data_IF_797564510016
#
_entry.id   IF_797564510016
#
_cell.length_a   1.000
_cell.length_b   1.000
_cell.length_c   1.000
_cell.angle_alpha   90.00
_cell.angle_beta   90.00
_cell.angle_gamma   90.00
#
_symmetry.space_group_name_H-M   'P 1'
#
loop_
_entity.id
_entity.type
_entity.pdbx_description
1 polymer ?
#
# COMPACT_ATOMS: atom_id res chain seq x y z
N UNK A 1 -46.45 -105.18 73.66
CA UNK A 1 -46.09 -104.48 72.45
C UNK A 1 -46.13 -102.58 72.94
N UNK A 2 -44.86 -102.87 72.49
CA UNK A 2 -44.24 -101.67 70.96
C UNK A 2 -45.66 -100.94 71.10
N UNK A 3 -44.66 -99.46 71.08
CA UNK A 3 -43.65 -98.64 70.78
C UNK A 3 -43.00 -97.44 71.62
N UNK A 4 -41.60 -97.20 70.83
CA UNK A 4 -40.80 -96.36 71.88
C UNK A 4 -41.25 -94.73 71.44
N UNK A 5 -41.06 -94.03 72.31
CA UNK A 5 -40.61 -92.18 71.74
C UNK A 5 -40.02 -92.28 73.03
N UNK A 6 -38.49 -91.94 72.42
CA UNK A 6 -37.57 -90.57 73.25
C UNK A 6 -37.90 -89.68 72.37
N UNK A 7 -37.83 -88.15 73.68
CA UNK A 7 -38.19 -86.90 72.71
C UNK A 7 -36.86 -86.29 73.53
N UNK A 8 -35.64 -86.02 72.77
CA UNK A 8 -34.34 -85.08 73.45
C UNK A 8 -34.68 -84.43 73.17
N UNK A 9 -35.00 -83.33 74.18
CA UNK A 9 -34.56 -81.79 74.09
C UNK A 9 -33.36 -81.37 74.17
N UNK A 10 -33.31 -80.73 71.88
CA UNK A 10 -31.98 -80.36 71.90
C UNK A 10 -31.86 -78.66 72.24
N UNK A 11 -31.37 -78.53 73.00
CA UNK A 11 -31.09 -76.78 73.29
C UNK A 11 -30.50 -76.17 72.07
N UNK A 12 -30.97 -75.44 71.39
CA UNK A 12 -30.70 -75.00 69.96
C UNK A 12 -30.05 -73.32 70.93
N UNK A 13 -28.84 -73.39 70.82
CA UNK A 13 -27.81 -72.01 70.63
C UNK A 13 -28.21 -71.20 69.00
N UNK A 14 -29.14 -69.77 69.36
CA UNK A 14 -29.09 -69.25 68.56
C UNK A 14 -28.34 -67.82 68.93
N UNK A 15 -27.28 -68.88 67.95
CA UNK A 15 -25.59 -67.58 67.06
C UNK A 15 -26.48 -66.38 66.22
N UNK A 16 -26.21 -65.68 67.33
CA UNK A 16 -26.69 -63.93 66.37
C UNK A 16 -25.21 -63.82 65.81
N UNK A 17 -25.33 -63.71 64.32
CA UNK A 17 -24.23 -63.71 63.34
C UNK A 17 -24.51 -62.31 63.38
N UNK A 18 -23.94 -61.13 64.26
CA UNK A 18 -23.52 -59.72 63.92
C UNK A 18 -22.74 -59.67 62.59
N UNK A 19 -23.12 -58.89 61.62
CA UNK A 19 -23.08 -58.46 60.16
C UNK A 19 -21.68 -58.19 60.48
N UNK A 20 -20.57 -58.20 60.26
CA UNK A 20 -19.50 -57.62 59.75
C UNK A 20 -19.90 -55.95 60.11
N UNK A 21 -19.29 -55.42 60.93
CA UNK A 21 -19.29 -53.92 60.24
C UNK A 21 -18.27 -53.56 59.36
N UNK A 22 -18.86 -53.49 57.85
CA UNK A 22 -17.95 -53.02 56.74
C UNK A 22 -16.85 -51.73 57.84
N UNK A 23 -15.78 -51.98 57.55
CA UNK A 23 -14.85 -51.08 57.97
C UNK A 23 -14.92 -49.93 57.20
N UNK A 24 -15.34 -49.02 58.05
CA UNK A 24 -15.23 -47.43 57.12
C UNK A 24 -13.59 -47.84 56.25
N UNK A 25 -14.11 -47.26 54.95
CA UNK A 25 -12.58 -47.32 53.84
C UNK A 25 -11.69 -46.34 54.37
N UNK A 26 -10.60 -46.22 55.01
CA UNK A 26 -9.76 -45.77 55.40
C UNK A 26 -9.48 -44.77 54.01
N UNK A 27 -9.07 -43.30 54.51
CA UNK A 27 -9.33 -42.12 53.00
C UNK A 27 -8.45 -42.30 52.61
N UNK A 28 -8.40 -42.65 51.54
CA UNK A 28 -6.95 -42.44 50.35
C UNK A 28 -6.45 -41.09 50.33
N UNK A 29 -5.27 -40.92 50.81
CA UNK A 29 -4.98 -39.81 50.57
C UNK A 29 -4.62 -39.28 49.13
N UNK A 30 -4.07 -40.46 48.90
CA UNK A 30 -4.27 -40.01 47.18
C UNK A 30 -5.32 -39.79 46.11
N UNK A 31 -6.21 -40.00 46.19
CA UNK A 31 -7.62 -39.21 45.90
C UNK A 31 -8.60 -38.20 46.79
N UNK A 32 -7.75 -37.63 47.16
CA UNK A 32 -8.34 -36.70 48.54
C UNK A 32 -8.55 -35.26 47.57
N UNK A 33 -7.92 -34.95 46.47
CA UNK A 33 -8.34 -34.09 45.71
C UNK A 33 -9.13 -34.31 44.69
N UNK A 34 -9.44 -33.27 44.06
CA UNK A 34 -10.53 -33.26 42.44
C UNK A 34 -9.49 -33.28 41.67
N UNK A 35 -9.40 -34.26 40.50
CA UNK A 35 -8.87 -33.90 39.26
C UNK A 35 -8.87 -32.52 38.45
N UNK A 36 -7.73 -33.14 37.42
CA UNK A 36 -6.87 -31.39 36.59
C UNK A 36 -6.70 -31.70 35.09
N UNK A 37 -7.02 -30.89 34.02
CA UNK A 37 -6.84 -31.01 32.88
C UNK A 37 -5.61 -30.07 32.46
N UNK A 38 -5.51 -29.48 33.27
CA UNK A 38 -4.75 -28.07 32.80
C UNK A 38 -3.24 -27.98 34.04
N UNK A 39 -1.88 -27.35 33.28
CA UNK A 39 -0.90 -27.38 33.76
C UNK A 39 -0.80 -25.63 34.59
N UNK A 40 -1.67 -25.01 34.15
CA UNK A 40 -1.97 -23.19 34.58
C UNK A 40 -3.20 -23.44 35.46
N UNK A 41 -3.25 -22.23 36.13
CA UNK A 41 -4.98 -22.37 36.91
C UNK A 41 -5.54 -21.81 35.91
N UNK A 42 -5.77 -21.68 34.54
CA UNK A 42 -6.76 -20.80 33.51
C UNK A 42 -7.55 -22.22 32.86
N UNK A 43 -8.77 -22.58 33.38
CA UNK A 43 -9.63 -23.71 33.29
C UNK A 43 -9.96 -24.13 32.24
N UNK A 44 -9.27 -23.62 31.04
CA UNK A 44 -9.45 -24.62 29.63
C UNK A 44 -8.38 -24.35 28.87
N UNK A 45 -7.22 -25.36 28.94
CA UNK A 45 -6.32 -25.11 27.59
C UNK A 45 -7.06 -25.61 26.27
N UNK A 46 -6.97 -24.96 25.04
CA UNK A 46 -7.74 -25.46 24.03
C UNK A 46 -7.12 -26.52 23.20
N UNK A 47 -7.81 -27.59 23.35
CA UNK A 47 -7.31 -29.26 23.11
C UNK A 47 -7.72 -29.03 21.71
N UNK A 48 -6.66 -28.91 20.91
CA UNK A 48 -6.90 -29.09 19.16
C UNK A 48 -6.37 -30.13 18.80
N UNK A 49 -7.31 -31.07 17.93
CA UNK A 49 -7.13 -32.10 17.68
C UNK A 49 -5.94 -32.03 15.82
N UNK A 50 -5.20 -32.24 15.87
CA UNK A 50 -4.33 -31.83 14.34
C UNK A 50 -4.15 -33.62 14.05
N UNK A 51 -4.31 -33.88 14.55
CA UNK A 51 -3.92 -35.79 14.41
C UNK A 51 -3.96 -36.72 15.26
N UNK A 52 -3.18 -36.46 16.36
CA UNK A 52 -2.92 -37.36 18.13
C UNK A 52 -2.81 -36.48 18.59
N UNK A 53 -3.25 -36.11 19.84
CA UNK A 53 -2.73 -35.78 20.67
C UNK A 53 -3.29 -36.31 22.22
N UNK A 54 -2.38 -36.29 23.23
CA UNK A 54 -2.52 -36.58 24.34
C UNK A 54 -2.79 -35.41 24.92
N UNK A 55 -3.79 -35.93 26.00
CA UNK A 55 -4.72 -34.37 27.08
C UNK A 55 -3.87 -35.05 28.12
N UNK A 56 -3.65 -34.72 29.02
CA UNK A 56 -3.40 -34.80 30.60
C UNK A 56 -4.24 -34.35 31.09
N UNK A 57 -4.08 -35.88 32.29
CA UNK A 57 -5.34 -36.08 33.76
C UNK A 57 -4.12 -36.06 34.77
N UNK A 58 -4.03 -35.16 35.23
CA UNK A 58 -3.88 -34.70 36.88
C UNK A 58 -4.32 -34.65 38.02
N UNK A 59 -3.71 -35.14 39.01
CA UNK A 59 -4.13 -35.78 40.34
C UNK A 59 -3.27 -34.75 40.90
N UNK A 60 -3.27 -33.69 42.15
CA UNK A 60 -2.98 -33.52 42.80
C UNK A 60 -3.44 -33.85 44.05
N UNK A 61 -1.73 -33.98 44.83
CA UNK A 61 -1.49 -34.75 46.15
C UNK A 61 -1.50 -33.56 47.05
N UNK A 62 -2.12 -34.01 48.55
CA UNK A 62 -2.03 -33.57 49.69
C UNK A 62 -0.77 -33.18 50.64
N UNK A 63 -0.09 -34.25 50.15
CA UNK A 63 1.20 -34.46 50.75
C UNK A 63 2.29 -34.34 49.44
N UNK A 64 3.55 -33.86 50.14
CA UNK A 64 5.18 -34.58 49.13
C UNK A 64 5.00 -35.98 49.61
N UNK A 65 5.87 -36.36 48.47
CA UNK A 65 6.10 -38.28 48.58
C UNK A 65 5.17 -39.09 48.56
N UNK A 66 4.39 -38.73 48.66
CA UNK A 66 2.76 -39.92 49.00
C UNK A 66 2.97 -40.77 47.53
N UNK A 67 3.37 -42.49 47.43
CA UNK A 67 3.36 -43.24 46.49
C UNK A 67 1.91 -43.44 45.71
N UNK A 68 1.48 -42.94 44.80
CA UNK A 68 0.25 -42.99 44.18
C UNK A 68 -0.12 -43.86 43.21
N UNK A 69 0.60 -44.76 42.59
CA UNK A 69 1.47 -45.43 41.60
C UNK A 69 -0.10 -46.62 41.42
N UNK A 70 -0.70 -46.68 40.76
CA UNK A 70 -2.09 -47.41 40.17
C UNK A 70 -2.91 -46.98 40.59
N UNK A 71 -2.67 -45.68 39.95
CA UNK A 71 -3.97 -44.43 40.19
C UNK A 71 -4.53 -44.83 38.35
N UNK A 72 -5.71 -44.84 38.71
CA UNK A 72 -6.37 -44.90 36.92
C UNK A 72 -7.87 -43.78 37.26
N UNK A 73 -7.53 -43.09 36.10
CA UNK A 73 -8.72 -42.30 35.50
C UNK A 73 -9.64 -42.63 35.06
N UNK A 74 -10.97 -42.83 35.13
CA UNK A 74 -11.91 -43.20 34.06
C UNK A 74 -12.87 -41.81 33.53
N UNK A 75 -12.42 -42.32 31.88
CA UNK A 75 -12.96 -40.87 30.97
C UNK A 75 -13.53 -41.58 30.17
N UNK A 76 -15.07 -40.92 29.45
CA UNK A 76 -15.79 -40.72 28.49
C UNK A 76 -15.86 -39.26 27.74
N UNK A 77 -17.17 -40.05 27.14
CA UNK A 77 -17.82 -38.52 26.38
C UNK A 77 -19.11 -38.42 27.17
N UNK A 78 -19.58 -36.88 27.01
CA UNK A 78 -20.60 -36.47 27.80
C UNK A 78 -21.57 -37.32 27.02
N UNK A 79 -21.77 -37.95 25.92
CA UNK A 79 -22.91 -38.63 25.29
C UNK A 79 -22.77 -40.01 25.72
N UNK A 80 -21.96 -40.63 26.77
CA UNK A 80 -21.72 -41.83 27.30
C UNK A 80 -20.74 -42.77 26.65
N UNK A 81 -20.95 -42.42 25.25
CA UNK A 81 -19.55 -43.23 24.35
C UNK A 81 -17.87 -42.96 24.61
N UNK A 82 -17.71 -44.15 24.23
CA UNK A 82 -15.78 -44.22 23.92
C UNK A 82 -15.24 -43.72 25.68
N UNK A 83 -15.98 -44.95 26.66
CA UNK A 83 -14.94 -44.89 27.73
C UNK A 83 -13.52 -45.21 27.59
N UNK A 84 -12.60 -44.33 28.37
CA UNK A 84 -11.40 -44.87 28.43
C UNK A 84 -10.97 -44.98 29.70
N UNK A 85 -10.07 -45.82 30.05
CA UNK A 85 -9.48 -45.46 31.33
C UNK A 85 -7.54 -44.88 31.12
N UNK A 86 -7.23 -44.19 32.18
CA UNK A 86 -6.00 -43.40 31.90
C UNK A 86 -5.05 -43.89 33.30
N UNK A 87 -4.17 -44.45 33.15
CA UNK A 87 -3.16 -44.36 34.24
C UNK A 87 -2.82 -43.61 34.54
N UNK A 88 -2.53 -43.29 35.62
CA UNK A 88 -1.73 -42.12 36.13
C UNK A 88 -0.31 -42.54 36.70
N UNK A 89 0.47 -42.48 35.84
CA UNK A 89 1.60 -43.42 35.99
C UNK A 89 3.09 -42.61 36.07
N UNK A 90 2.53 -41.43 35.74
CA UNK A 90 3.79 -40.61 35.29
C UNK A 90 4.02 -39.25 37.25
N UNK A 91 4.93 -38.96 37.19
CA UNK A 91 5.55 -38.26 38.80
C UNK A 91 5.59 -37.23 37.86
N UNK A 92 5.26 -35.59 38.12
CA UNK A 92 5.84 -34.28 37.98
C UNK A 92 4.88 -33.48 37.51
N UNK A 93 5.52 -31.98 37.14
CA UNK A 93 4.58 -30.97 36.41
C UNK A 93 5.42 -30.32 35.46
N UNK A 94 5.25 -29.68 34.36
CA UNK A 94 5.94 -28.89 33.33
C UNK A 94 5.55 -27.34 34.24
N UNK A 95 5.82 -26.98 35.49
CA UNK A 95 6.21 -26.09 35.76
C UNK A 95 6.39 -25.72 37.43
N UNK A 96 6.52 -24.48 37.95
CA UNK A 96 6.31 -24.24 39.29
C UNK A 96 4.94 -23.89 39.40
N UNK A 97 4.50 -24.28 41.05
CA UNK A 97 5.08 -25.38 41.46
C UNK A 97 4.58 -27.10 42.16
N UNK A 98 5.27 -27.57 42.94
CA UNK A 98 5.96 -28.62 42.19
C UNK A 98 5.52 -30.36 42.34
N UNK A 99 6.46 -30.96 42.75
CA UNK A 99 6.99 -32.72 42.36
C UNK A 99 5.53 -33.64 43.16
N UNK A 100 4.88 -32.80 43.06
CA UNK A 100 3.61 -33.42 44.05
C UNK A 100 1.88 -33.78 43.01
N UNK A 101 2.45 -33.95 41.97
CA UNK A 101 1.09 -34.85 40.89
C UNK A 101 1.72 -35.62 40.04
N UNK A 102 0.42 -36.41 40.31
CA UNK A 102 0.14 -37.78 39.55
C UNK A 102 -0.04 -37.32 38.54
N UNK A 103 0.24 -37.83 37.06
CA UNK A 103 -0.38 -37.75 35.92
C UNK A 103 -0.40 -38.61 34.52
N UNK A 104 -1.27 -38.52 33.57
CA UNK A 104 -1.29 -39.66 32.84
C UNK A 104 -2.28 -39.14 31.55
N UNK A 105 -1.96 -39.97 30.53
CA UNK A 105 -1.90 -39.21 29.22
C UNK A 105 -3.43 -39.90 28.64
N UNK A 106 -4.15 -39.03 28.16
CA UNK A 106 -5.53 -39.42 27.66
C UNK A 106 -5.14 -39.05 26.11
N UNK A 107 -5.20 -40.37 25.52
CA UNK A 107 -4.82 -40.35 23.78
C UNK A 107 -6.02 -40.31 22.98
N UNK A 108 -6.15 -39.03 22.38
CA UNK A 108 -6.92 -38.78 21.45
C UNK A 108 -6.42 -38.48 19.79
N UNK A 109 -7.30 -39.01 19.14
CA UNK A 109 -7.22 -38.81 17.79
C UNK A 109 -8.22 -37.98 17.17
N UNK A 110 -8.04 -37.48 15.91
CA UNK A 110 -9.24 -36.74 15.37
C UNK A 110 -10.44 -37.37 14.95
N UNK A 111 -10.24 -38.22 14.47
CA UNK A 111 -11.93 -39.15 14.40
C UNK A 111 -12.35 -39.30 15.69
N UNK A 112 -11.75 -40.10 16.86
CA UNK A 112 -12.37 -39.95 18.08
C UNK A 112 -12.57 -39.34 18.99
N UNK A 113 -11.69 -38.17 19.48
CA UNK A 113 -11.33 -37.40 20.00
C UNK A 113 -12.12 -35.76 20.66
N UNK A 114 -13.26 -35.80 19.14
CA UNK A 114 -13.68 -34.84 18.96
C UNK A 114 -15.16 -34.06 20.14
N UNK A 115 -15.32 -33.35 20.76
CA UNK A 115 -16.15 -33.34 21.50
C UNK A 115 -16.08 -33.04 22.91
N UNK A 116 -17.59 -32.86 23.01
CA UNK A 116 -17.30 -32.85 24.84
C UNK A 116 -16.80 -33.97 25.81
N UNK A 117 -15.89 -34.19 26.66
CA UNK A 117 -15.81 -35.10 27.81
C UNK A 117 -16.03 -35.04 29.02
N UNK A 118 -15.69 -36.22 29.83
CA UNK A 118 -15.79 -35.91 31.34
C UNK A 118 -15.25 -36.69 31.98
N UNK A 119 -14.40 -36.38 32.88
CA UNK A 119 -13.90 -37.53 33.70
C UNK A 119 -14.79 -37.74 35.25
N UNK A 120 -15.07 -39.12 35.05
CA UNK A 120 -16.31 -39.67 35.84
C UNK A 120 -15.77 -39.92 37.39
N UNK A 121 -14.34 -40.35 37.33
CA UNK A 121 -14.01 -41.15 38.44
C UNK A 121 -12.35 -41.46 38.82
N UNK A 122 -12.14 -41.43 39.46
CA UNK A 122 -10.51 -41.73 39.65
C UNK A 122 -10.39 -43.03 40.79
N UNK A 123 -9.77 -44.15 40.66
CA UNK A 123 -9.84 -45.10 41.81
C UNK A 123 -8.20 -45.48 41.79
N UNK A 124 -7.69 -45.67 42.89
CA UNK A 124 -6.95 -45.82 43.45
C UNK A 124 -7.10 -47.33 44.56
N UNK A 125 -6.63 -48.84 44.16
CA UNK A 125 -7.18 -50.17 44.88
C UNK A 125 -8.55 -50.24 44.68
N UNK A 126 -9.17 -50.67 45.83
CA UNK A 126 -10.03 -50.54 45.88
C UNK A 126 -11.35 -49.41 46.45
N UNK A 127 -10.24 -48.08 46.25
CA UNK A 127 -10.60 -46.92 46.64
C UNK A 127 -11.39 -46.06 45.56
N UNK A 128 -12.55 -45.12 45.49
CA UNK A 128 -12.73 -44.60 44.82
C UNK A 128 -13.01 -42.88 45.12
N UNK A 129 -13.11 -42.14 44.52
CA UNK A 129 -13.11 -40.57 43.76
C UNK A 129 -14.13 -40.61 42.54
N UNK A 130 -15.48 -39.91 43.29
CA UNK A 130 -16.44 -39.48 41.83
C UNK A 130 -16.03 -38.14 41.39
N UNK A 131 -16.32 -37.83 40.33
CA UNK A 131 -16.00 -36.51 40.18
C UNK A 131 -17.18 -36.03 38.46
N UNK A 132 -16.77 -35.05 38.49
CA UNK A 132 -17.13 -34.87 37.14
C UNK A 132 -16.74 -33.19 36.74
N UNK A 133 -15.63 -33.57 36.21
CA UNK A 133 -14.83 -32.75 35.26
C UNK A 133 -14.91 -32.63 33.78
N UNK A 134 -15.94 -31.61 33.36
CA UNK A 134 -15.72 -31.53 31.55
C UNK A 134 -14.96 -30.70 31.48
N UNK A 135 -14.70 -31.26 30.21
CA UNK A 135 -13.69 -30.59 29.02
C UNK A 135 -14.54 -30.52 27.75
N UNK A 136 -13.97 -29.68 26.95
CA UNK A 136 -13.95 -29.76 25.49
C UNK A 136 -12.72 -29.59 24.57
N UNK A 137 -12.99 -30.64 23.76
CA UNK A 137 -11.67 -31.28 22.88
C UNK A 137 -12.22 -30.45 20.88
N UNK A 138 -11.51 -29.76 20.60
CA UNK A 138 -11.35 -29.48 19.09
C UNK A 138 -11.16 -29.64 18.33
N UNK A 139 -11.59 -29.81 17.30
CA UNK A 139 -11.22 -30.42 15.87
C UNK A 139 -9.84 -29.15 15.33
N UNK A 140 -9.11 -29.79 14.93
CA UNK A 140 -8.02 -28.68 14.62
C UNK A 140 -8.76 -28.50 13.03
N UNK A 141 -8.33 -27.10 12.37
CA UNK A 141 -8.27 -27.05 11.13
C UNK A 141 -6.99 -26.98 9.88
N UNK A 142 -6.92 -26.92 9.21
CA UNK A 142 -5.88 -26.38 8.13
C UNK A 142 -6.23 -25.43 7.27
N UNK A 143 -5.60 -23.85 7.16
CA UNK A 143 -6.08 -22.83 6.75
C UNK A 143 -4.89 -22.41 6.08
N UNK A 144 -5.02 -22.39 4.78
CA UNK A 144 -3.53 -21.74 4.07
C UNK A 144 -3.84 -20.66 3.27
N UNK A 145 -3.00 -20.05 2.94
CA UNK A 145 -3.36 -18.87 1.94
C UNK A 145 -1.77 -18.59 0.98
N UNK A 146 -2.13 -18.49 -0.32
CA UNK A 146 -1.14 -18.65 -1.45
C UNK A 146 -0.17 -16.97 -1.64
N UNK A 147 0.43 -16.88 -1.71
CA UNK A 147 1.91 -16.11 -1.80
C UNK A 147 0.79 -15.21 -3.21
N UNK A 148 0.37 -14.06 -2.63
CA UNK A 148 -0.47 -12.93 -3.59
C UNK A 148 0.88 -12.71 -4.89
N UNK A 149 -0.33 -12.63 -6.03
CA UNK A 149 0.61 -12.31 -7.38
C UNK A 149 1.05 -11.00 -7.25
N UNK A 150 2.46 -10.69 -7.69
CA UNK A 150 2.87 -8.86 -7.39
C UNK A 150 2.00 -8.17 -8.62
N UNK A 151 2.03 -7.23 -8.09
CA UNK A 151 0.88 -6.14 -9.16
C UNK A 151 1.43 -4.86 -9.41
N UNK A 152 1.22 -4.41 -10.39
CA UNK A 152 1.37 -2.86 -10.61
C UNK A 152 0.27 -1.76 -10.91
N UNK A 153 0.43 -0.94 -10.91
CA UNK A 153 -0.40 0.18 -11.32
C UNK A 153 -1.58 0.37 -10.58
N UNK A 154 -3.39 0.45 -11.21
CA UNK A 154 -4.41 0.42 -10.79
C UNK A 154 -4.71 -1.51 -10.66
N UNK A 155 -3.91 -2.30 -11.09
CA UNK A 155 -4.66 -3.89 -10.87
C UNK A 155 -4.98 -4.22 -9.46
N UNK A 156 -5.18 -5.30 -9.43
CA UNK A 156 -6.25 -5.43 -8.47
C UNK A 156 -5.36 -7.37 -8.33
N UNK A 157 -4.70 -7.74 -6.81
CA UNK A 157 -4.30 -8.90 -6.96
C UNK A 157 -5.63 -9.79 -6.75
N UNK A 158 -5.50 -11.06 -6.31
CA UNK A 158 -6.60 -12.07 -6.02
C UNK A 158 -5.42 -12.63 -4.88
N UNK A 159 -6.42 -12.97 -4.17
CA UNK A 159 -5.81 -13.42 -2.66
C UNK A 159 -7.02 -14.73 -2.79
N UNK A 160 -5.97 -15.84 -2.22
CA UNK A 160 -6.33 -17.54 -2.71
C UNK A 160 -6.05 -18.05 -1.48
N UNK A 161 -7.09 -19.21 -1.00
CA UNK A 161 -6.05 -20.39 -0.33
C UNK A 161 -7.12 -21.73 -0.26
N UNK A 162 -7.01 -22.32 1.01
CA UNK A 162 -8.15 -23.13 1.20
C UNK A 162 -8.17 -23.87 2.71
N UNK A 163 -9.16 -23.76 2.91
CA UNK A 163 -9.54 -24.45 4.43
C UNK A 163 -9.90 -25.97 4.39
N UNK A 164 -9.52 -26.42 4.90
CA UNK A 164 -9.73 -27.75 5.15
C UNK A 164 -9.99 -28.08 6.95
N UNK A 165 -10.60 -28.94 7.36
CA UNK A 165 -11.01 -29.53 8.81
C UNK A 165 -11.26 -30.72 8.85
N UNK A 166 -10.85 -31.41 10.46
CA UNK A 166 -10.48 -32.62 10.42
C UNK A 166 -11.79 -33.15 10.61
N UNK A 167 -12.33 -33.99 10.04
CA UNK A 167 -14.05 -34.79 10.53
C UNK A 167 -13.54 -36.02 11.67
N UNK A 168 -15.06 -36.11 11.91
CA UNK A 168 -14.87 -37.51 12.62
C UNK A 168 -14.58 -38.53 12.13
N UNK A 169 -13.98 -39.16 10.47
CA UNK A 169 -13.13 -40.08 10.81
C UNK A 169 -12.01 -39.86 10.88
N UNK A 170 -11.34 -38.63 11.32
CA UNK A 170 -10.06 -38.06 11.14
C UNK A 170 -9.02 -37.81 9.94
N UNK A 171 -10.28 -37.44 9.16
CA UNK A 171 -9.52 -36.96 7.55
C UNK A 171 -9.69 -35.88 7.28
N UNK A 172 -8.75 -34.98 6.89
CA UNK A 172 -8.73 -33.73 6.51
C UNK A 172 -9.68 -33.31 5.14
N UNK A 173 -10.98 -32.79 5.32
CA UNK A 173 -11.71 -32.61 4.44
C UNK A 173 -12.12 -31.22 4.08
N UNK A 174 -12.70 -31.10 3.02
CA UNK A 174 -12.83 -29.72 2.77
C UNK A 174 -13.75 -28.78 3.36
N UNK A 175 -13.88 -27.75 4.03
CA UNK A 175 -14.76 -26.71 4.86
C UNK A 175 -15.74 -26.11 3.86
N UNK A 176 -16.67 -26.54 3.49
CA UNK A 176 -17.44 -25.22 2.59
C UNK A 176 -18.20 -24.27 3.18
N UNK A 177 -18.93 -23.06 2.97
CA UNK A 177 -19.41 -22.34 3.17
C UNK A 177 -18.63 -21.66 4.47
N UNK A 178 -17.78 -21.52 4.43
CA UNK A 178 -17.12 -20.90 5.88
C UNK A 178 -16.06 -19.47 5.40
N UNK A 179 -16.68 -18.75 6.51
CA UNK A 179 -16.37 -17.28 5.98
C UNK A 179 -14.73 -16.81 6.56
N UNK A 180 -13.92 -16.81 6.13
CA UNK A 180 -12.64 -17.28 5.99
C UNK A 180 -12.04 -15.17 5.74
N UNK A 181 -11.42 -14.91 6.92
CA UNK A 181 -11.19 -12.75 7.13
C UNK A 181 -9.58 -12.57 6.89
N UNK A 182 -9.52 -11.75 5.90
CA UNK A 182 -7.86 -11.18 5.31
C UNK A 182 -7.88 -10.21 6.15
N UNK A 183 -6.57 -10.50 7.15
CA UNK A 183 -6.46 -9.22 7.78
C UNK A 183 -5.33 -8.52 7.97
N UNK A 184 -5.24 -7.24 7.97
CA UNK A 184 -3.60 -6.51 7.58
C UNK A 184 -3.26 -7.12 9.07
N UNK A 185 -1.62 -6.84 9.05
CA UNK A 185 -0.74 -7.40 10.25
C UNK A 185 -1.08 -5.74 11.25
N UNK A 186 -1.17 -4.77 11.01
CA UNK A 186 -1.53 -3.89 11.90
C UNK A 186 -2.76 -4.18 12.72
N UNK A 187 -2.96 -4.31 14.05
CA UNK A 187 -3.85 -4.34 14.27
C UNK A 187 -5.66 -5.33 13.98
N UNK A 188 -4.68 -6.45 13.18
CA UNK A 188 -5.32 -7.37 12.72
C UNK A 188 -7.08 -6.57 11.71
N UNK A 189 -6.43 -5.43 11.50
CA UNK A 189 -8.08 -4.77 10.21
C UNK A 189 -8.45 -5.66 9.50
N UNK A 190 -9.36 -5.26 9.29
CA UNK A 190 -9.97 -6.46 7.96
C UNK A 190 -10.06 -5.67 6.93
N UNK A 191 -9.32 -6.71 5.75
CA UNK A 191 -8.79 -6.18 4.28
C UNK A 191 -10.07 -6.45 3.77
N UNK A 192 -10.86 -7.80 3.56
CA UNK A 192 -11.38 -8.55 2.95
C UNK A 192 -12.39 -9.69 3.63
N UNK A 193 -13.49 -10.11 3.14
CA UNK A 193 -13.69 -11.37 3.27
C UNK A 193 -14.34 -12.64 2.29
N UNK A 194 -13.98 -13.76 2.68
CA UNK A 194 -14.09 -14.39 1.42
C UNK A 194 -14.91 -15.87 1.88
N UNK A 195 -16.17 -16.34 1.34
CA UNK A 195 -16.73 -17.87 1.41
C UNK A 195 -15.71 -18.70 0.77
N UNK A 196 -15.42 -19.25 1.33
CA UNK A 196 -15.07 -21.11 0.95
C UNK A 196 -16.19 -21.70 -0.05
N UNK A 197 -15.75 -22.08 -1.26
CA UNK A 197 -16.32 -23.16 -2.48
C UNK A 197 -16.43 -24.63 -1.36
N UNK A 198 -17.61 -25.43 -2.53
CA UNK A 198 -17.68 -26.44 -2.56
C UNK A 198 -16.21 -27.64 -1.72
N UNK A 199 -15.16 -26.89 -2.53
CA UNK A 199 -13.70 -27.78 -2.24
C UNK A 199 -13.24 -27.52 -1.25
N UNK A 200 -13.77 -26.26 -0.33
CA UNK A 200 -13.29 -25.49 0.65
C UNK A 200 -12.59 -24.26 0.45
N UNK A 201 -12.10 -23.79 -1.10
CA UNK A 201 -11.27 -22.87 -1.59
C UNK A 201 -11.98 -21.75 -1.49
N UNK A 202 -11.10 -20.49 -1.13
CA UNK A 202 -11.60 -19.03 -0.82
C UNK A 202 -10.85 -18.20 -1.83
N UNK A 203 -11.53 -17.24 -2.69
CA UNK A 203 -11.12 -16.26 -3.50
C UNK A 203 -11.34 -15.21 -3.33
N UNK A 204 -10.65 -14.24 -3.49
CA UNK A 204 -11.03 -12.57 -3.10
C UNK A 204 -9.99 -11.68 -3.94
N UNK A 205 -10.94 -10.46 -4.89
CA UNK A 205 -10.12 -9.96 -5.44
C UNK A 205 -9.85 -8.09 -4.45
N UNK A 206 -8.64 -7.85 -3.97
CA UNK A 206 -8.14 -6.50 -3.21
C UNK A 206 -7.40 -5.68 -3.96
N UNK A 207 -7.41 -4.46 -3.98
CA UNK A 207 -6.77 -3.79 -4.58
C UNK A 207 -5.87 -3.24 -3.48
N UNK A 208 -4.53 -3.01 -3.56
CA UNK A 208 -3.16 -2.28 -2.91
C UNK A 208 -2.81 -1.06 -3.61
N UNK A 209 -2.72 -0.34 -2.56
CA UNK A 209 -1.57 0.74 -3.19
C UNK A 209 -0.40 0.94 -2.64
N UNK A 210 0.53 -0.46 -1.26
CA UNK A 210 1.52 -0.37 -1.22
C UNK A 210 1.55 -1.60 -0.44
N UNK A 211 2.71 -1.88 -0.62
CA UNK A 211 2.97 -3.60 -0.20
C UNK A 211 2.35 -3.98 1.15
N UNK A 212 1.41 -4.88 1.53
CA UNK A 212 0.58 -5.06 2.24
C UNK A 212 0.97 -6.26 2.78
N UNK A 213 1.25 -6.69 4.61
CA UNK A 213 1.56 -7.75 5.01
C UNK A 213 0.18 -7.93 5.67
N UNK A 214 -0.30 -9.36 5.14
CA UNK A 214 -1.58 -10.06 5.90
C UNK A 214 -1.34 -11.34 6.47
N UNK A 215 -2.84 -11.99 6.67
CA UNK A 215 -2.73 -13.56 7.01
C UNK A 215 -4.66 -13.49 6.86
N UNK A 216 -4.42 -14.91 6.48
CA UNK A 216 -5.70 -15.36 6.72
C UNK A 216 -6.29 -15.55 8.19
N UNK A 217 -7.92 -15.69 8.37
CA UNK A 217 -8.08 -16.84 9.77
C UNK A 217 -9.40 -16.80 9.37
N UNK A 218 -10.37 -17.69 10.41
CA UNK A 218 -11.40 -17.76 10.49
C UNK A 218 -12.04 -17.85 12.31
N UNK A 219 -13.08 -17.55 12.19
CA UNK A 219 -14.02 -17.25 13.39
C UNK A 219 -13.75 -19.06 14.07
N UNK A 220 -14.06 -19.07 15.34
CA UNK A 220 -14.42 -20.18 16.01
C UNK A 220 -15.44 -20.42 15.84
N UNK A 221 -15.71 -22.29 15.25
CA UNK A 221 -17.52 -22.21 14.91
C UNK A 221 -17.18 -23.67 15.63
N UNK A 222 -18.72 -24.34 16.39
CA UNK A 222 -19.06 -25.32 17.07
C UNK A 222 -17.70 -26.05 17.29
N UNK A 223 -17.38 -27.30 16.57
CA UNK A 223 -16.20 -28.25 17.55
C UNK A 223 -14.96 -27.65 16.64
N UNK A 224 -14.94 -26.40 16.37
CA UNK A 224 -13.45 -26.09 15.44
C UNK A 224 -13.12 -24.55 16.32
N UNK A 225 -11.49 -24.47 16.39
CA UNK A 225 -11.39 -23.41 16.85
C UNK A 225 -10.84 -22.34 15.57
N UNK A 226 -10.42 -20.77 16.21
CA UNK A 226 -10.00 -20.10 15.18
C UNK A 226 -8.65 -20.51 14.42
N UNK A 227 -8.44 -20.71 13.09
CA UNK A 227 -7.31 -21.03 12.48
C UNK A 227 -6.61 -19.38 12.29
N UNK A 228 -5.65 -19.15 12.22
CA UNK A 228 -4.75 -18.05 11.68
C UNK A 228 -3.10 -18.82 10.84
N UNK A 229 -3.67 -18.15 9.65
CA UNK A 229 -2.15 -18.20 8.85
C UNK A 229 -1.08 -17.39 9.42
N UNK A 230 0.41 -17.97 8.80
CA UNK A 230 1.27 -16.91 8.83
C UNK A 230 0.96 -15.66 7.88
N UNK A 231 1.77 -14.88 8.02
CA UNK A 231 1.73 -13.69 7.49
C UNK A 231 2.76 -13.76 6.02
N UNK A 232 2.06 -13.11 5.17
CA UNK A 232 2.15 -13.15 3.33
C UNK A 232 1.80 -11.28 3.17
N UNK A 233 3.05 -11.30 2.48
CA UNK A 233 3.27 -9.79 1.70
C UNK A 233 2.71 -9.55 0.65
N UNK A 234 1.38 -9.09 0.62
CA UNK A 234 1.39 -8.43 -1.27
C UNK A 234 1.91 -7.40 -1.73
N UNK A 235 2.98 -7.83 -2.59
CA UNK A 235 3.69 -6.59 -3.73
C UNK A 235 3.22 -5.82 -4.32
N UNK A 236 3.62 -4.83 -4.19
CA UNK A 236 3.11 -3.74 -5.10
C UNK A 236 4.30 -3.21 -5.83
N UNK A 237 4.36 -2.84 -7.16
CA UNK A 237 5.17 -2.30 -7.99
C UNK A 237 4.74 -1.09 -8.16
N UNK A 238 5.78 -0.51 -8.22
CA UNK A 238 5.77 0.94 -9.14
C UNK A 238 5.53 0.74 -10.44
N UNK A 239 4.73 1.10 -10.76
CA UNK A 239 4.31 1.92 -12.61
C UNK A 239 4.49 3.22 -12.82
N UNK A 240 4.81 3.06 -13.73
CA UNK A 240 5.00 4.52 -14.65
C UNK A 240 5.13 4.79 -16.02
N UNK A 241 4.25 5.76 -16.00
CA UNK A 241 4.22 6.18 -17.65
C UNK A 241 5.83 6.40 -18.63
N UNK A 242 5.61 6.66 -19.64
CA UNK A 242 6.67 7.57 -20.60
C UNK A 242 6.31 8.55 -19.84
N UNK A 243 7.88 9.58 -20.02
CA UNK A 243 8.20 10.59 -19.93
C UNK A 243 7.33 11.75 -20.83
N UNK A 244 6.68 12.90 -20.70
CA UNK A 244 6.17 13.62 -21.70
C UNK A 244 6.89 15.12 -21.52
N UNK A 245 7.54 15.72 -22.88
CA UNK A 245 8.40 16.52 -22.65
C UNK A 245 8.68 17.45 -24.05
N UNK A 246 8.89 19.07 -23.63
CA UNK A 246 8.87 19.20 -25.01
C UNK A 246 10.02 18.45 -25.68
N UNK A 247 10.60 18.77 -26.98
CA UNK A 247 11.74 18.48 -27.70
C UNK A 247 12.87 18.94 -27.30
N UNK A 248 12.59 20.12 -27.26
CA UNK A 248 13.44 21.61 -27.38
C UNK A 248 13.76 22.36 -26.22
N UNK A 249 14.83 22.50 -25.07
CA UNK A 249 14.68 23.41 -24.28
C UNK A 249 15.68 24.46 -24.08
N UNK A 250 15.82 25.72 -23.47
CA UNK A 250 16.38 26.63 -23.89
C UNK A 250 17.40 27.03 -22.64
N UNK A 251 18.54 27.16 -22.64
CA UNK A 251 19.37 28.00 -21.30
C UNK A 251 18.72 28.75 -20.96
N UNK A 252 18.68 28.65 -19.53
CA UNK A 252 18.29 29.79 -18.37
C UNK A 252 16.72 29.69 -18.45
N UNK A 253 16.21 29.01 -19.20
CA UNK A 253 14.88 28.72 -19.23
C UNK A 253 14.08 27.31 -18.75
N UNK A 254 13.17 28.02 -17.51
CA UNK A 254 12.56 26.61 -17.19
C UNK A 254 11.42 25.93 -18.12
N UNK A 255 12.04 24.65 -17.96
CA UNK A 255 11.64 23.53 -18.75
C UNK A 255 11.06 22.53 -18.20
N UNK A 256 9.45 21.84 -18.68
CA UNK A 256 8.81 21.33 -18.24
C UNK A 256 9.02 19.24 -18.29
N UNK A 257 9.08 18.83 -17.36
CA UNK A 257 8.91 16.98 -17.71
C UNK A 257 7.69 16.89 -16.95
N UNK A 258 6.74 16.43 -17.62
CA UNK A 258 5.33 15.28 -16.75
C UNK A 258 5.26 13.97 -17.24
N UNK A 259 5.09 13.16 -16.51
CA UNK A 259 4.09 11.58 -16.56
C UNK A 259 3.13 11.30 -15.68
N UNK A 260 3.45 9.96 -14.92
CA UNK A 260 2.50 9.50 -14.33
C UNK A 260 3.21 8.35 -13.35
N UNK A 261 2.75 8.28 -12.63
CA UNK A 261 2.85 6.71 -11.18
C UNK A 261 2.11 6.56 -10.69
N UNK A 262 2.41 5.24 -10.38
CA UNK A 262 1.52 4.45 -9.42
C UNK A 262 1.77 3.86 -8.61
N UNK A 263 1.48 3.44 -7.63
CA UNK A 263 0.87 4.48 -6.74
C UNK A 263 0.83 6.01 -6.82
N UNK A 264 0.04 6.93 -6.29
CA UNK A 264 -0.09 8.05 -6.04
C UNK A 264 1.11 8.15 -4.45
N UNK A 265 1.08 9.14 -3.96
CA UNK A 265 2.14 9.70 -3.45
C UNK A 265 3.51 9.29 -2.76
N UNK A 266 4.10 8.81 -4.11
CA UNK A 266 5.31 8.30 -4.05
C UNK A 266 6.08 9.64 -4.76
N UNK A 267 7.13 9.42 -4.43
CA UNK A 267 8.25 10.61 -4.67
C UNK A 267 9.18 10.43 -5.74
N UNK A 268 8.85 11.36 -6.78
CA UNK A 268 9.67 11.98 -7.96
C UNK A 268 11.09 12.93 -7.77
N UNK A 269 11.99 12.68 -8.35
CA UNK A 269 13.01 13.04 -8.55
C UNK A 269 13.47 13.23 -9.88
N UNK A 270 13.85 13.91 -10.77
CA UNK A 270 13.95 14.89 -11.58
C UNK A 270 15.38 14.48 -11.69
N UNK A 271 16.13 13.92 -12.01
CA UNK A 271 18.01 13.86 -12.44
C UNK A 271 18.42 14.37 -13.39
N UNK A 272 19.63 14.62 -13.88
CA UNK A 272 20.24 15.12 -14.76
C UNK A 272 21.80 14.27 -15.08
N UNK A 273 22.03 13.52 -16.43
CA UNK A 273 22.98 12.85 -16.43
C UNK A 273 24.35 14.14 -16.58
N UNK A 274 25.54 13.60 -15.67
CA UNK A 274 26.22 15.24 -15.66
C UNK A 274 27.96 13.94 -16.12
N UNK A 275 27.39 13.00 -17.17
CA UNK A 275 28.40 12.36 -18.00
C UNK A 275 28.66 10.97 -16.85
N UNK A 276 29.00 10.92 -15.87
CA UNK A 276 29.10 9.88 -15.14
C UNK A 276 28.10 9.16 -14.36
N UNK A 277 27.49 10.03 -13.44
CA UNK A 277 26.35 9.74 -12.53
C UNK A 277 24.97 10.42 -12.71
N UNK A 278 24.23 10.41 -12.12
CA UNK A 278 22.97 11.08 -12.21
C UNK A 278 23.15 11.83 -10.93
N UNK A 279 22.53 13.04 -11.14
CA UNK A 279 22.46 14.15 -10.38
C UNK A 279 21.07 14.86 -10.18
N UNK A 280 20.27 14.56 -9.14
CA UNK A 280 19.48 14.98 -8.25
C UNK A 280 19.10 16.23 -9.01
N UNK A 281 18.45 17.30 -9.40
CA UNK A 281 18.14 18.48 -9.83
C UNK A 281 16.98 19.18 -8.46
N UNK A 282 16.90 20.30 -8.59
CA UNK A 282 16.56 20.96 -7.61
C UNK A 282 14.57 20.42 -7.43
N UNK A 283 14.42 20.29 -8.38
CA UNK A 283 12.73 19.76 -8.88
C UNK A 283 12.85 18.31 -8.46
N UNK A 284 12.58 17.87 -7.16
CA UNK A 284 12.13 16.98 -6.42
C UNK A 284 10.78 16.97 -5.54
N UNK A 285 10.24 15.92 -5.43
CA UNK A 285 9.23 16.07 -4.44
C UNK A 285 7.69 14.61 -4.20
N UNK A 286 6.82 14.74 -3.21
CA UNK A 286 5.91 13.89 -3.46
C UNK A 286 5.41 14.32 -5.19
N UNK A 287 4.68 13.15 -5.50
CA UNK A 287 3.35 13.02 -5.87
C UNK A 287 2.13 12.55 -5.92
N UNK A 288 1.05 13.97 -6.58
CA UNK A 288 -0.50 13.97 -5.48
C UNK A 288 -0.85 12.46 -5.89
N UNK A 289 -1.68 12.27 -4.67
CA UNK A 289 -2.74 11.14 -5.27
C UNK A 289 -3.16 10.35 -6.40
N UNK A 290 -3.24 11.31 -6.98
CA UNK A 290 -3.95 11.23 -8.80
C UNK A 290 -2.67 10.51 -9.50
N UNK A 291 -1.28 10.06 -9.39
CA UNK A 291 0.02 9.88 -9.66
C UNK A 291 -0.09 10.60 -11.01
N UNK A 292 0.04 11.95 -10.79
CA UNK A 292 0.14 12.83 -12.22
C UNK A 292 0.97 13.80 -11.62
N UNK A 293 2.43 13.78 -12.07
CA UNK A 293 3.51 14.91 -11.71
C UNK A 293 3.94 15.53 -12.83
N UNK A 294 4.85 16.99 -12.25
CA UNK A 294 5.36 17.72 -12.98
C UNK A 294 6.75 18.07 -12.69
N UNK A 295 7.95 17.71 -13.33
CA UNK A 295 9.46 18.51 -12.28
C UNK A 295 9.44 19.18 -13.75
N UNK A 296 10.59 20.35 -12.97
CA UNK A 296 10.71 21.56 -13.89
C UNK A 296 12.93 21.65 -13.99
N UNK A 297 13.34 21.93 -14.86
CA UNK A 297 14.70 21.73 -14.68
C UNK A 297 14.80 22.66 -15.63
N UNK A 298 16.02 23.88 -15.27
CA UNK A 298 16.58 25.04 -15.77
C UNK A 298 17.98 24.16 -16.13
N UNK A 299 18.15 24.57 -17.70
CA UNK A 299 19.87 24.46 -18.03
C UNK A 299 20.61 25.16 -18.10
N UNK A 300 21.58 25.22 -17.92
CA UNK A 300 22.67 26.66 -17.76
C UNK A 300 23.77 25.88 -18.96
N UNK A 301 23.75 25.08 -19.86
CA UNK A 301 24.64 24.98 -20.61
C UNK A 301 23.52 24.33 -22.01
N UNK A 302 24.21 24.63 -23.18
CA UNK A 302 23.71 24.26 -24.65
C UNK A 302 24.28 22.75 -24.41
N UNK A 303 23.45 22.00 -25.69
CA UNK A 303 23.90 20.69 -25.96
C UNK A 303 22.89 19.82 -26.07
N UNK A 304 23.20 18.49 -25.77
CA UNK A 304 21.95 17.52 -25.71
C UNK A 304 22.39 17.18 -24.39
N UNK A 305 20.98 16.58 -23.17
CA UNK A 305 21.17 16.27 -21.96
C UNK A 305 20.22 15.17 -21.83
N UNK A 306 20.62 14.03 -21.30
CA UNK A 306 19.87 13.15 -20.80
C UNK A 306 18.83 13.95 -19.19
N UNK A 307 17.98 13.51 -19.01
CA UNK A 307 17.57 13.49 -18.12
C UNK A 307 16.39 11.95 -17.68
N UNK A 308 16.27 11.43 -16.31
CA UNK A 308 15.61 10.90 -16.03
C UNK A 308 14.48 11.27 -14.71
N UNK A 309 13.50 10.65 -14.70
CA UNK A 309 12.61 10.71 -13.45
C UNK A 309 12.62 9.77 -12.63
N UNK A 310 13.66 9.64 -12.03
CA UNK A 310 13.13 8.65 -10.74
C UNK A 310 12.25 8.59 -9.78
N UNK A 311 11.67 7.37 -9.73
CA UNK A 311 10.40 7.30 -8.47
C UNK A 311 10.72 6.25 -7.27
N UNK A 312 10.24 6.62 -6.72
CA UNK A 312 10.40 5.91 -4.79
C UNK A 312 9.57 6.17 -4.38
N UNK A 313 8.94 5.15 -3.10
CA UNK A 313 8.12 4.76 -2.46
C UNK A 313 8.50 3.99 -1.12
N UNK A 314 7.78 4.17 -0.36
CA UNK A 314 8.41 3.68 1.21
C UNK A 314 7.31 2.46 1.09
N UNK A 315 7.67 0.98 0.85
CA UNK A 315 6.83 -0.11 1.15
C UNK A 315 6.70 -0.55 -0.54
N UNK A 316 7.49 -0.28 -1.45
CA UNK A 316 7.22 -0.61 -2.70
C UNK A 316 8.41 -1.33 -3.16
N UNK A 317 7.85 -2.53 -4.06
CA UNK A 317 9.02 -3.76 -4.36
C UNK A 317 10.20 -3.05 -5.39
N UNK A 318 9.90 -1.98 -6.11
CA UNK A 318 10.65 -1.42 -7.30
C UNK A 318 11.00 0.12 -6.75
N UNK A 319 11.98 0.54 -7.78
CA UNK A 319 12.42 1.82 -7.93
C UNK A 319 12.45 2.14 -9.24
N UNK A 320 11.64 2.14 -10.14
CA UNK A 320 11.95 2.37 -11.77
C UNK A 320 12.30 3.90 -11.93
N UNK A 321 12.98 4.14 -13.02
CA UNK A 321 13.46 5.48 -13.80
C UNK A 321 13.22 5.31 -15.57
N UNK A 322 12.73 6.53 -15.97
CA UNK A 322 12.44 6.95 -16.93
C UNK A 322 13.37 7.47 -17.54
N UNK A 323 14.29 7.87 -18.79
CA UNK A 323 14.95 8.46 -19.45
C UNK A 323 14.07 9.24 -20.84
N UNK A 324 14.75 10.16 -20.61
CA UNK A 324 14.49 11.26 -22.36
C UNK A 324 15.47 12.19 -22.16
N UNK A 325 15.92 12.46 -23.69
CA UNK A 325 16.99 13.41 -24.20
C UNK A 325 16.44 14.60 -24.59
N UNK A 326 16.87 15.73 -24.48
CA UNK A 326 16.57 17.04 -24.70
C UNK A 326 17.50 17.64 -25.23
N UNK A 327 16.98 17.96 -26.67
CA UNK A 327 18.14 19.21 -26.91
C UNK A 327 18.08 20.56 -26.64
N UNK A 328 18.96 21.32 -25.76
CA UNK A 328 19.43 22.45 -24.98
C UNK A 328 20.03 23.63 -26.24
N UNK A 329 19.08 24.36 -26.16
CA UNK A 329 19.83 25.45 -27.37
C UNK A 329 20.13 26.72 -26.70
N UNK A 330 21.64 26.97 -26.61
CA UNK A 330 21.98 28.61 -26.06
C UNK A 330 20.85 29.36 -26.63
N UNK A 331 20.07 30.27 -25.41
CA UNK A 331 19.66 31.40 -26.04
C UNK A 331 20.78 32.09 -26.61
N UNK A 332 20.39 32.81 -27.67
CA UNK A 332 21.10 34.14 -28.48
C UNK A 332 21.61 34.86 -27.93
N UNK A 333 22.91 34.76 -27.80
CA UNK A 333 24.35 35.70 -27.10
C UNK A 333 24.21 37.27 -26.83
N UNK A 334 23.10 37.65 -28.11
CA UNK A 334 22.87 38.60 -28.69
C UNK A 334 21.67 38.88 -28.88
N UNK A 335 21.06 40.46 -28.70
CA UNK A 335 19.40 40.11 -29.13
C UNK A 335 18.82 39.74 -30.33
N UNK A 336 18.06 39.28 -30.43
CA UNK A 336 17.68 38.47 -31.92
C UNK A 336 16.99 39.19 -32.83
N UNK A 337 16.31 40.18 -32.56
CA UNK A 337 15.36 40.79 -33.67
C UNK A 337 15.16 42.08 -32.75
N UNK A 338 14.81 43.26 -33.56
CA UNK A 338 13.86 44.39 -32.84
C UNK A 338 11.95 43.59 -32.97
N UNK A 339 11.70 43.74 -32.11
CA UNK A 339 10.17 43.44 -31.75
C UNK A 339 9.84 45.05 -31.72
N UNK A 340 8.42 45.81 -32.91
CA UNK A 340 8.22 47.23 -32.78
C UNK A 340 6.62 47.17 -32.86
N UNK A 341 5.53 47.12 -31.58
CA UNK A 341 4.35 47.84 -32.13
C UNK A 341 4.46 48.99 -33.06
N UNK A 342 4.43 49.22 -34.05
CA UNK A 342 4.62 50.17 -34.92
C UNK A 342 2.77 50.43 -35.52
N UNK A 343 2.20 51.66 -34.58
CA UNK A 343 1.24 51.85 -35.07
C UNK A 343 1.22 52.58 -36.51
N UNK A 344 0.30 52.23 -37.47
CA UNK A 344 0.56 53.10 -39.04
C UNK A 344 0.44 54.48 -38.96
N UNK A 345 1.21 55.29 -39.47
CA UNK A 345 1.60 56.48 -39.47
C UNK A 345 0.12 56.67 -39.68
N UNK A 346 -0.24 57.90 -38.65
CA UNK A 346 -1.48 58.52 -38.65
C UNK A 346 -1.52 60.31 -39.16
N UNK A 347 -2.95 60.31 -39.76
CA UNK A 347 -2.70 61.30 -40.62
C UNK A 347 -4.45 61.96 -39.81
N UNK A 348 -4.43 63.43 -39.33
CA UNK A 348 -5.75 63.76 -39.30
C UNK A 348 -6.27 64.01 -41.06
N UNK A 349 -7.41 63.56 -41.16
CA UNK A 349 -7.97 63.33 -42.02
C UNK A 349 -8.78 64.44 -42.60
N UNK A 350 -8.92 65.25 -43.82
CA UNK A 350 -7.32 65.06 -45.42
C UNK A 350 -6.29 64.95 -45.24
N UNK A 351 -5.65 64.17 -45.93
CA UNK A 351 -4.33 64.48 -46.27
C UNK A 351 -4.08 65.63 -47.06
N UNK A 352 -3.26 66.32 -47.00
CA UNK A 352 -2.90 67.20 -48.00
C UNK A 352 -1.59 67.68 -48.20
N UNK A 353 -0.72 68.02 -49.27
CA UNK A 353 0.47 68.49 -49.20
C UNK A 353 0.75 69.54 -48.28
N UNK A 354 2.12 69.20 -47.26
CA UNK A 354 2.69 69.38 -46.33
C UNK A 354 1.79 69.84 -44.66
N UNK A 355 0.58 68.44 -45.01
CA UNK A 355 0.43 68.43 -44.03
C UNK A 355 1.10 67.71 -42.88
N UNK A 356 0.71 67.81 -41.37
CA UNK A 356 1.75 67.30 -40.29
C UNK A 356 0.98 65.68 -40.17
N UNK A 357 2.37 64.80 -40.52
CA UNK A 357 1.88 63.25 -40.32
C UNK A 357 2.73 63.51 -38.80
N UNK A 358 2.23 62.11 -38.31
CA UNK A 358 2.92 61.61 -37.06
C UNK A 358 3.18 60.15 -36.79
N UNK A 359 4.34 59.90 -36.53
CA UNK A 359 4.84 58.31 -36.49
C UNK A 359 5.33 58.01 -34.91
N UNK A 360 4.72 56.93 -34.41
CA UNK A 360 4.89 56.72 -32.76
C UNK A 360 5.06 55.14 -33.00
N UNK A 361 6.27 54.64 -32.03
CA UNK A 361 6.06 53.03 -31.81
C UNK A 361 6.95 53.22 -30.33
N UNK A 362 7.50 51.58 -30.12
CA UNK A 362 8.04 51.39 -28.96
C UNK A 362 9.36 50.05 -29.55
N UNK A 363 10.36 50.16 -29.48
CA UNK A 363 11.38 49.33 -30.11
C UNK A 363 11.97 48.25 -29.02
N UNK A 364 11.65 47.22 -28.92
CA UNK A 364 12.10 45.96 -28.06
C UNK A 364 13.02 45.61 -28.27
N UNK A 365 13.94 44.70 -27.49
CA UNK A 365 14.79 43.49 -28.17
C UNK A 365 14.94 42.46 -27.24
N UNK A 366 14.99 41.08 -27.23
CA UNK A 366 14.95 39.63 -26.84
C UNK A 366 15.97 39.93 -26.59
N UNK A 367 15.99 39.49 -25.21
CA UNK A 367 16.87 39.42 -23.75
C UNK A 367 17.35 38.04 -23.96
N UNK A 368 18.89 37.79 -23.56
CA UNK A 368 19.50 35.88 -23.47
C UNK A 368 18.56 35.59 -22.56
N UNK A 369 17.41 35.74 -21.87
CA UNK A 369 17.07 35.02 -20.71
C UNK A 369 15.27 34.73 -21.25
N UNK A 370 15.37 35.31 -22.68
CA UNK A 370 13.95 35.36 -23.44
C UNK A 370 12.89 36.34 -23.09
N UNK A 371 13.20 37.37 -22.26
CA UNK A 371 12.48 38.87 -22.19
C UNK A 371 12.38 39.64 -22.73
N UNK A 372 12.00 40.86 -22.92
CA UNK A 372 11.40 41.64 -24.06
C UNK A 372 12.68 43.04 -23.04
N UNK A 373 13.09 43.49 -23.54
CA UNK A 373 13.75 44.99 -22.87
C UNK A 373 13.70 45.93 -24.45
N UNK A 374 13.95 47.25 -23.72
CA UNK A 374 13.56 48.57 -23.96
C UNK A 374 14.92 48.88 -25.08
N UNK A 375 14.59 49.23 -26.24
CA UNK A 375 16.00 49.81 -27.03
C UNK A 375 16.11 51.39 -26.81
N UNK A 376 17.06 51.64 -26.39
CA UNK A 376 16.95 53.09 -25.66
C UNK A 376 18.20 53.79 -26.85
N UNK A 377 17.79 55.17 -26.78
CA UNK A 377 18.55 56.63 -27.30
C UNK A 377 19.32 55.83 -28.98
N UNK A 378 18.07 55.71 -29.71
CA UNK A 378 18.21 54.62 -31.42
C UNK A 378 17.63 55.43 -32.34
N UNK A 379 18.35 56.01 -33.53
CA UNK A 379 17.89 56.82 -34.23
C UNK A 379 16.38 56.03 -35.46
N UNK A 380 15.63 56.08 -35.24
CA UNK A 380 14.29 55.75 -36.02
C UNK A 380 14.07 56.84 -37.21
N UNK A 381 14.51 56.55 -38.39
CA UNK A 381 14.15 57.15 -39.43
C UNK A 381 13.07 56.89 -40.32
N UNK A 382 12.10 58.20 -40.90
CA UNK A 382 10.70 57.78 -41.30
C UNK A 382 11.44 58.16 -43.01
N UNK A 383 11.04 57.64 -43.73
CA UNK A 383 11.28 57.66 -45.09
C UNK A 383 9.79 57.52 -46.08
N UNK A 384 9.66 58.36 -47.09
CA UNK A 384 8.44 58.21 -47.83
C UNK A 384 8.98 58.14 -49.91
N UNK A 385 7.65 57.51 -50.29
CA UNK A 385 7.87 57.20 -51.39
C UNK A 385 6.98 57.70 -52.37
N UNK A 386 6.51 58.38 -53.14
CA UNK A 386 5.36 58.10 -54.22
C UNK A 386 5.24 56.61 -54.88
N UNK A 387 4.30 56.20 -55.01
CA UNK A 387 3.61 55.34 -55.48
C UNK A 387 3.86 55.27 -56.72
N UNK A 388 5.04 54.34 -57.76
CA UNK A 388 5.61 54.30 -59.07
C UNK A 388 7.17 55.13 -59.27
N UNK A 389 7.82 55.81 -57.69
CA UNK A 389 8.77 55.34 -57.57
C UNK A 389 10.34 55.10 -56.74
N UNK A 390 11.12 54.81 -57.88
CA UNK A 390 11.95 54.00 -56.80
C UNK A 390 12.77 54.43 -55.39
N UNK A 391 13.19 55.09 -55.61
CA UNK A 391 13.61 55.82 -54.71
C UNK A 391 12.83 56.49 -53.29
N UNK A 392 13.81 56.35 -52.02
CA UNK A 392 12.92 56.83 -51.07
C UNK A 392 13.57 58.28 -50.10
N UNK A 393 12.87 59.16 -49.45
CA UNK A 393 13.66 60.21 -49.12
C UNK A 393 12.97 60.45 -47.71
N UNK A 394 13.94 60.67 -46.52
CA UNK A 394 13.97 61.07 -45.54
C UNK A 394 12.98 62.21 -44.97
N UNK A 395 11.71 61.96 -44.39
CA UNK A 395 11.18 62.96 -43.94
C UNK A 395 11.23 63.44 -42.51
N UNK A 396 11.45 63.14 -41.98
CA UNK A 396 11.71 62.57 -40.63
C UNK A 396 12.64 61.70 -39.84
N UNK A 397 12.72 62.14 -38.35
CA UNK A 397 13.58 61.10 -37.59
C UNK A 397 13.37 61.25 -35.84
N UNK A 398 13.32 60.08 -35.32
CA UNK A 398 13.39 60.23 -34.13
C UNK A 398 14.26 59.16 -33.05
N UNK A 399 15.16 59.73 -31.88
CA UNK A 399 15.76 58.97 -30.94
C UNK A 399 14.83 58.07 -30.03
N UNK A 400 14.68 56.83 -29.79
CA UNK A 400 13.66 56.11 -29.07
C UNK A 400 14.36 56.73 -27.13
N UNK A 401 13.35 56.62 -26.53
CA UNK A 401 13.51 57.07 -24.83
C UNK A 401 14.02 55.39 -24.24
N UNK A 402 14.87 55.82 -23.18
CA UNK A 402 15.55 54.85 -22.37
C UNK A 402 14.39 53.24 -22.13
N UNK A 403 13.65 54.43 -22.42
CA UNK A 403 12.03 52.66 -22.19
C UNK A 403 11.59 52.20 -24.03
N UNK A 404 12.18 52.72 -24.78
CA UNK A 404 12.24 51.88 -26.34
C UNK A 404 11.49 52.94 -26.64
N UNK A 405 10.45 54.18 -26.60
CA UNK A 405 9.50 54.99 -27.45
C UNK A 405 10.19 55.75 -28.44
N UNK A 406 9.48 55.88 -29.07
CA UNK A 406 10.05 56.85 -30.51
C UNK A 406 8.60 57.54 -31.02
N UNK A 407 8.52 58.78 -31.22
CA UNK A 407 7.73 59.65 -31.81
C UNK A 407 8.31 60.84 -32.64
N UNK A 408 7.63 60.90 -34.06
CA UNK A 408 8.35 61.83 -35.03
C UNK A 408 7.04 62.49 -35.32
N UNK A 409 7.22 64.14 -35.73
CA UNK A 409 6.42 64.51 -37.04
C UNK A 409 7.03 64.92 -38.05
N UNK A 410 6.34 64.75 -39.20
CA UNK A 410 7.01 64.97 -40.53
C UNK A 410 5.83 65.65 -41.56
N UNK A 411 5.89 66.33 -42.70
CA UNK A 411 5.62 66.85 -43.93
C UNK A 411 4.94 65.96 -44.62
N UNK A 412 4.15 65.84 -45.31
CA UNK A 412 3.79 65.00 -46.35
C UNK A 412 4.19 65.68 -47.68
N UNK A 413 5.22 65.11 -48.31
CA UNK A 413 6.42 65.89 -49.32
C UNK A 413 5.74 65.84 -50.29
N UNK A 414 4.61 65.30 -50.45
CA UNK A 414 3.69 64.01 -51.99
C UNK A 414 2.78 65.29 -52.15
N UNK A 415 2.74 65.44 -54.04
CA UNK A 415 1.47 66.60 -54.58
C UNK A 415 0.64 66.09 -54.51
N UNK A 416 -0.31 67.12 -54.62
CA UNK A 416 -2.13 66.64 -54.70
C UNK A 416 -2.33 65.42 -55.84
N UNK A 417 -3.09 65.24 -55.63
CA UNK A 417 -3.65 63.84 -56.25
C UNK A 417 -3.24 62.19 -56.59
N UNK A 418 -1.52 62.26 -55.69
CA UNK A 418 -0.62 61.83 -56.15
C UNK A 418 -0.61 60.56 -54.48
N UNK A 419 -0.39 59.41 -54.68
CA UNK A 419 -0.42 58.51 -53.63
C UNK A 419 1.32 57.91 -53.20
N UNK A 420 1.68 57.78 -51.38
CA UNK A 420 2.81 57.94 -51.51
C UNK A 420 2.99 56.67 -50.04
N UNK A 421 4.12 55.91 -50.04
CA UNK A 421 4.32 55.11 -49.18
C UNK A 421 5.26 55.32 -47.70
N UNK A 422 4.66 54.67 -47.30
CA UNK A 422 6.30 55.08 -45.59
C UNK A 422 6.95 54.24 -45.56
N UNK A 423 8.29 53.89 -44.96
CA UNK A 423 9.30 53.27 -44.76
C UNK A 423 9.73 53.90 -43.33
N UNK A 424 10.01 52.60 -41.93
CA UNK A 424 10.28 52.79 -41.18
C UNK A 424 11.70 52.49 -41.37
N UNK A 425 13.04 52.93 -41.04
CA UNK A 425 14.40 52.51 -40.85
C UNK A 425 14.92 52.30 -39.18
N UNK A 426 15.20 51.33 -38.66
CA UNK A 426 16.16 51.20 -37.39
C UNK A 426 17.32 50.71 -37.64
N UNK A 427 18.71 51.13 -36.68
CA UNK A 427 19.81 51.12 -36.78
C UNK A 427 20.10 49.91 -36.58
N UNK A 428 20.90 49.43 -37.71
CA UNK A 428 21.76 47.89 -37.40
C UNK A 428 22.80 47.95 -36.19
N UNK A 429 22.99 47.70 -35.41
CA UNK A 429 24.21 46.80 -34.76
C UNK A 429 23.80 45.38 -34.60
N UNK A 430 23.07 44.60 -35.30
CA UNK A 430 22.80 43.50 -34.80
C UNK A 430 23.10 42.11 -35.85
N UNK A 431 23.64 41.12 -35.82
CA UNK A 431 24.23 40.28 -36.78
C UNK A 431 22.72 39.85 -37.84
N UNK A 432 22.92 40.16 -39.26
CA UNK A 432 22.12 40.31 -40.43
C UNK A 432 20.99 38.82 -40.61
N UNK A 433 20.65 37.81 -39.67
CA UNK A 433 20.25 36.85 -39.74
C UNK A 433 18.62 36.82 -39.77
N UNK A 434 17.96 37.84 -38.70
CA UNK A 434 16.60 37.46 -38.38
C UNK A 434 15.75 38.96 -38.13
N UNK A 435 16.05 39.95 -38.54
CA UNK A 435 15.64 41.27 -38.09
C UNK A 435 14.99 41.76 -39.37
N UNK A 436 13.62 42.15 -39.66
CA UNK A 436 13.29 43.29 -40.71
C UNK A 436 13.94 44.66 -40.27
N UNK A 437 15.13 45.10 -40.88
CA UNK A 437 15.46 46.27 -40.81
C UNK A 437 14.23 47.48 -40.73
N UNK A 438 13.58 47.23 -41.61
CA UNK A 438 11.98 48.08 -41.81
C UNK A 438 10.92 47.57 -42.02
N UNK A 439 9.96 48.52 -41.92
CA UNK A 439 8.50 48.26 -42.40
C UNK A 439 7.70 49.66 -42.87
N UNK A 440 7.15 48.83 -43.82
CA UNK A 440 6.06 49.66 -45.08
C UNK A 440 4.87 49.65 -44.89
N UNK A 441 4.71 51.10 -44.71
CA UNK A 441 3.35 51.12 -45.04
C UNK A 441 2.78 52.45 -45.97
N UNK A 442 1.42 52.02 -45.98
CA UNK A 442 0.60 52.60 -47.35
C UNK A 442 0.04 51.50 -48.23
N UNK A 443 -0.86 52.54 -49.55
CA UNK A 443 -0.36 53.44 -49.45
C UNK A 443 -1.28 54.56 -48.73
N UNK A 444 -0.84 56.08 -49.01
CA UNK A 444 -1.41 56.96 -48.64
C UNK A 444 -1.81 57.84 -49.81
N UNK A 445 -3.27 58.57 -49.33
CA UNK A 445 -3.41 58.92 -50.66
C UNK A 445 -3.85 60.72 -50.58
N UNK A 446 -2.69 61.40 -51.03
CA UNK A 446 -3.05 62.75 -50.71
C UNK A 446 -4.48 63.65 -51.61
N UNK A 447 -5.16 64.33 -50.97
CA UNK A 447 -6.15 64.77 -51.73
C UNK A 447 -6.15 66.10 -52.38
N UNK A 448 -6.51 65.96 -53.79
CA UNK A 448 -6.12 67.14 -55.16
C UNK A 448 -6.19 68.71 -54.27
#
# INVERSE_FOLDING_TARGET
>A
MRRRLVVLLAAVMVAVAVPPVAAAAAEDECLYNQPSISQDRSPVETIVLKASVRVPIEMHLYRDSLDCAGMVAHVRKADGSNQQTVALTEQGGRGMPPSWTWYGWLPLTAATGGGDWVVTKVTHGANELQTNLPFHVYRGSELTLDQPARTSGTARTTLSGQLRRYSNTGALVAAPNTTVRLLHQTKDLLIATATTDAAGRFRTTVAFTQNTTLRASTAASGNYVAELTDYRTAHKLIAMSYLSALPTAYVNGWWKVSGSAYPGKLHADLQVFNGTAWVTTPSYGPIPANGVYSRYWMPTKAGTHRLRVWVRGERVDNSPSREVSVKVTALPKSPTYFVGSVVAPTAGLPIRRDSTMSTFGNLKYRRADGTLGPVGNQVVEVHVRPVGEAAWWMVGAARTSVSGYFYTRWGVPVQPGQSFQVMLTYPTKLPTTASSATGVFGPFSVQP
#
